data_IF_883610158436
#
_entry.id   IF_883610158436
#
_cell.length_a   1.000
_cell.length_b   1.000
_cell.length_c   1.000
_cell.angle_alpha   90.00
_cell.angle_beta   90.00
_cell.angle_gamma   90.00
#
_symmetry.space_group_name_H-M   'P 1'
#
loop_
_entity.id
_entity.type
_entity.pdbx_description
1 polymer ?
#
# COMPACT_ATOMS: atom_id res chain seq x y z
N UNK A 1 -25.68 -22.71 -19.72
CA UNK A 1 -23.87 -22.30 -20.05
C UNK A 1 -24.18 -20.81 -19.02
N UNK A 2 -24.93 -19.46 -19.70
CA UNK A 2 -24.91 -18.30 -18.68
C UNK A 2 -25.57 -18.34 -17.20
N UNK A 3 -25.90 -18.89 -16.55
CA UNK A 3 -26.55 -19.21 -15.35
C UNK A 3 -25.15 -19.70 -14.88
N UNK A 4 -24.36 -20.43 -15.28
CA UNK A 4 -23.06 -21.06 -14.62
C UNK A 4 -21.95 -20.29 -14.75
N UNK A 5 -22.25 -18.77 -15.44
CA UNK A 5 -21.57 -17.50 -15.21
C UNK A 5 -22.11 -16.61 -14.72
N UNK A 6 -22.86 -16.90 -13.79
CA UNK A 6 -23.60 -16.35 -12.83
C UNK A 6 -24.31 -14.90 -13.68
N UNK A 7 -25.11 -15.29 -14.95
CA UNK A 7 -25.70 -14.10 -15.47
C UNK A 7 -27.07 -14.66 -15.26
N UNK A 8 -27.99 -13.94 -14.51
CA UNK A 8 -30.09 -13.85 -14.52
C UNK A 8 -30.13 -13.33 -15.44
N UNK A 9 -31.33 -13.56 -15.44
CA UNK A 9 -32.69 -13.49 -16.72
C UNK A 9 -32.61 -12.46 -17.55
N UNK A 10 -31.97 -11.49 -16.75
CA UNK A 10 -31.82 -10.07 -17.77
C UNK A 10 -30.03 -9.73 -18.62
N UNK A 11 -29.23 -10.72 -18.81
CA UNK A 11 -28.02 -11.17 -19.20
C UNK A 11 -26.78 -10.28 -18.50
N UNK A 12 -27.30 -9.62 -17.27
CA UNK A 12 -26.53 -9.14 -16.22
C UNK A 12 -26.07 -10.15 -15.36
N UNK A 13 -24.52 -9.57 -14.84
CA UNK A 13 -24.23 -10.87 -13.66
C UNK A 13 -24.88 -10.25 -12.35
N UNK A 14 -25.37 -11.30 -11.59
CA UNK A 14 -26.19 -11.09 -10.46
C UNK A 14 -25.33 -10.19 -8.94
N UNK A 15 -25.74 -9.40 -8.68
CA UNK A 15 -25.15 -9.13 -7.45
C UNK A 15 -24.95 -10.05 -6.80
N UNK A 16 -25.13 -10.96 -6.22
CA UNK A 16 -25.28 -12.41 -5.51
C UNK A 16 -23.28 -13.30 -5.85
N UNK A 17 -23.50 -12.86 -7.55
CA UNK A 17 -22.28 -13.51 -7.74
C UNK A 17 -20.87 -13.34 -7.94
N UNK A 18 -21.49 -11.53 -7.95
CA UNK A 18 -20.14 -10.15 -7.97
C UNK A 18 -19.56 -10.17 -6.65
N UNK A 19 -20.91 -9.97 -5.44
CA UNK A 19 -20.49 -9.53 -4.25
C UNK A 19 -21.02 -10.38 -3.44
N UNK A 20 -20.48 -11.86 -3.32
CA UNK A 20 -21.29 -12.61 -2.11
C UNK A 20 -20.45 -12.46 -0.74
N UNK A 21 -21.56 -12.54 0.28
CA UNK A 21 -21.34 -11.98 1.37
C UNK A 21 -20.59 -12.14 1.97
N UNK A 22 -19.26 -11.58 2.24
CA UNK A 22 -17.70 -11.57 3.01
C UNK A 22 -17.89 -11.43 4.42
N UNK A 23 -18.16 -11.76 5.57
CA UNK A 23 -17.77 -11.47 6.90
C UNK A 23 -16.48 -11.24 7.48
N UNK A 24 -16.73 -10.11 7.59
CA UNK A 24 -15.16 -9.46 8.06
C UNK A 24 -15.23 -9.07 9.53
N UNK A 25 -14.67 -9.38 10.65
CA UNK A 25 -14.93 -9.08 11.78
C UNK A 25 -13.94 -7.64 12.16
N UNK A 26 -14.34 -6.92 12.64
CA UNK A 26 -13.87 -5.74 13.05
C UNK A 26 -12.63 -6.19 13.58
N UNK A 27 -11.24 -5.30 13.38
CA UNK A 27 -9.74 -5.23 13.69
C UNK A 27 -9.16 -6.60 12.72
N UNK A 28 -10.00 -6.84 11.86
CA UNK A 28 -9.52 -7.89 11.21
C UNK A 28 -9.17 -7.07 9.54
N UNK A 29 -8.18 -7.89 8.75
CA UNK A 29 -8.09 -7.41 7.36
C UNK A 29 -8.52 -8.20 6.14
N UNK A 30 -8.49 -8.16 5.07
CA UNK A 30 -8.85 -8.89 4.04
C UNK A 30 -7.08 -9.32 2.89
N UNK A 31 -6.95 -10.38 2.49
CA UNK A 31 -6.22 -10.58 2.13
C UNK A 31 -6.14 -11.80 0.92
N UNK A 32 -5.37 -11.89 -0.49
CA UNK A 32 -5.15 -12.56 -1.09
C UNK A 32 -5.20 -14.27 -0.57
N UNK A 33 -5.60 -15.26 -0.49
CA UNK A 33 -5.43 -16.74 -0.14
C UNK A 33 -4.68 -17.34 -1.64
N UNK A 34 -4.19 -18.54 -0.93
CA UNK A 34 -3.49 -19.39 -1.84
C UNK A 34 -3.99 -19.49 -3.51
N UNK A 35 -5.41 -19.66 -3.42
CA UNK A 35 -5.87 -20.12 -4.28
C UNK A 35 -6.35 -18.75 -5.81
N UNK A 36 -6.36 -17.34 -4.97
CA UNK A 36 -6.32 -16.47 -5.22
C UNK A 36 -4.78 -16.22 -6.10
N UNK A 37 -3.87 -15.76 -4.91
CA UNK A 37 -2.78 -15.82 -5.43
C UNK A 37 -2.04 -16.86 -7.18
N UNK A 38 -2.88 -17.83 -6.86
CA UNK A 38 -2.74 -18.86 -7.79
C UNK A 38 -3.26 -18.55 -9.43
N UNK A 39 -4.74 -18.40 -9.30
CA UNK A 39 -5.35 -17.87 -10.37
C UNK A 39 -4.97 -17.05 -11.23
N UNK A 40 -4.44 -15.61 -10.44
CA UNK A 40 -4.23 -14.51 -10.51
C UNK A 40 -2.73 -14.96 -11.25
N UNK A 41 -1.85 -15.59 -10.79
CA UNK A 41 -0.54 -15.52 -11.65
C UNK A 41 -1.33 -16.25 -13.07
N UNK A 42 -1.88 -17.82 -13.15
CA UNK A 42 -2.69 -18.36 -14.91
C UNK A 42 -2.84 -17.43 -15.15
N UNK A 43 -3.35 -16.30 -15.06
CA UNK A 43 -4.36 -15.27 -15.35
C UNK A 43 -3.44 -14.15 -16.44
N UNK A 44 -2.11 -13.95 -15.74
CA UNK A 44 -1.31 -13.36 -15.85
C UNK A 44 -0.68 -13.74 -17.06
N UNK A 45 -0.39 -15.09 -16.77
CA UNK A 45 0.51 -15.77 -17.68
C UNK A 45 0.00 -16.41 -18.87
N UNK A 46 -1.52 -16.24 -18.50
CA UNK A 46 -1.86 -16.11 -20.06
C UNK A 46 -1.68 -14.93 -21.31
N UNK A 47 -1.97 -14.00 -19.90
CA UNK A 47 -1.99 -12.88 -21.08
C UNK A 47 -0.42 -12.26 -21.62
N UNK A 48 0.29 -12.61 -20.70
CA UNK A 48 1.85 -12.39 -21.20
C UNK A 48 2.06 -13.07 -22.35
N UNK A 49 1.68 -12.81 -23.78
CA UNK A 49 1.41 -13.59 -25.17
C UNK A 49 3.44 -13.24 -25.61
N UNK A 50 4.08 -12.09 -25.33
CA UNK A 50 5.35 -12.50 -25.69
C UNK A 50 6.29 -13.20 -24.53
N UNK A 51 5.87 -13.46 -23.45
CA UNK A 51 6.47 -14.12 -22.58
C UNK A 51 7.61 -13.31 -21.94
N UNK A 52 7.94 -12.05 -21.69
CA UNK A 52 8.53 -11.22 -21.17
C UNK A 52 8.49 -10.91 -19.96
N UNK A 53 7.59 -11.11 -19.62
CA UNK A 53 7.57 -11.38 -17.81
C UNK A 53 6.51 -9.93 -16.95
N UNK A 54 6.03 -9.38 -18.32
CA UNK A 54 5.61 -7.91 -17.96
C UNK A 54 4.36 -8.42 -19.06
N UNK A 55 3.12 -7.33 -18.38
CA UNK A 55 2.03 -6.87 -19.28
C UNK A 55 2.64 -5.66 -20.05
N UNK A 56 2.23 -5.70 -21.24
CA UNK A 56 1.87 -4.15 -22.03
C UNK A 56 0.60 -3.24 -22.01
N UNK A 57 0.21 -2.21 -22.94
CA UNK A 57 -1.19 -1.91 -22.91
C UNK A 57 -1.80 -2.53 -23.28
N UNK A 58 -1.29 -3.79 -24.34
CA UNK A 58 -2.15 -4.27 -25.77
C UNK A 58 -2.83 -5.27 -24.60
N UNK A 59 -1.97 -6.13 -23.74
CA UNK A 59 -2.34 -7.45 -23.20
C UNK A 59 -2.95 -6.92 -21.97
N UNK A 60 -2.65 -5.71 -21.27
CA UNK A 60 -3.26 -5.41 -20.02
C UNK A 60 -5.09 -5.28 -20.65
N UNK A 61 -5.59 -4.42 -21.51
CA UNK A 61 -6.43 -3.93 -22.58
C UNK A 61 -7.27 -5.33 -22.79
N UNK A 62 -6.60 -6.26 -23.15
CA UNK A 62 -6.84 -7.83 -23.09
C UNK A 62 -7.44 -8.14 -22.12
N UNK A 63 -6.55 -8.32 -20.89
CA UNK A 63 -6.94 -9.09 -19.46
C UNK A 63 -8.19 -8.33 -18.95
N UNK A 64 -8.44 -7.41 -19.39
CA UNK A 64 -9.59 -6.40 -18.54
C UNK A 64 -10.54 -6.45 -19.58
N UNK A 65 -10.43 -6.78 -20.91
CA UNK A 65 -11.78 -6.42 -21.55
C UNK A 65 -13.04 -7.29 -21.53
N UNK A 66 -13.20 -8.16 -20.27
CA UNK A 66 -14.71 -8.83 -19.45
C UNK A 66 -14.89 -8.31 -18.84
N UNK A 67 -14.10 -7.06 -18.09
CA UNK A 67 -14.56 -5.94 -17.11
C UNK A 67 -14.82 -4.85 -17.68
N UNK A 68 -15.54 -4.37 -16.10
CA UNK A 68 -16.15 -2.72 -16.90
C UNK A 68 -15.05 -1.61 -16.54
N UNK A 69 -13.53 -2.13 -16.88
CA UNK A 69 -12.58 -1.45 -16.85
C UNK A 69 -11.15 -2.12 -16.41
N UNK A 70 -10.34 -1.51 -15.81
CA UNK A 70 -9.22 -1.49 -15.29
C UNK A 70 -9.43 -1.03 -13.68
N UNK A 71 -9.37 -1.91 -12.87
CA UNK A 71 -9.97 -1.05 -11.75
C UNK A 71 -8.95 -0.31 -10.88
N UNK A 72 -7.78 -0.43 -11.26
CA UNK A 72 -6.80 0.44 -11.03
C UNK A 72 -6.36 2.22 -11.88
N UNK A 73 -6.99 2.18 -13.23
CA UNK A 73 -6.94 3.21 -13.51
C UNK A 73 -6.92 4.40 -12.73
N UNK A 74 -7.82 4.62 -11.53
CA UNK A 74 -8.16 6.05 -10.65
C UNK A 74 -7.00 5.90 -9.43
N UNK A 75 -6.30 4.94 -9.23
CA UNK A 75 -5.40 5.22 -8.51
C UNK A 75 -4.06 5.55 -9.08
N UNK A 76 -4.17 5.88 -10.18
CA UNK A 76 -2.38 6.66 -10.94
C UNK A 76 -1.87 5.28 -11.19
N UNK A 77 -2.47 3.83 -11.46
CA UNK A 77 -1.90 2.67 -12.38
C UNK A 77 -1.41 3.35 -13.50
N UNK A 78 -0.16 2.95 -13.81
CA UNK A 78 0.98 1.95 -13.20
C UNK A 78 1.67 2.57 -12.42
N UNK A 79 2.14 3.79 -11.98
CA UNK A 79 2.79 4.52 -11.08
C UNK A 79 3.03 3.97 -9.89
N UNK A 80 1.64 3.05 -9.19
CA UNK A 80 1.61 3.29 -8.08
C UNK A 80 1.78 1.33 -7.89
N UNK A 81 2.55 0.56 -8.78
CA UNK A 81 3.11 -0.48 -8.63
C UNK A 81 4.81 -0.48 -9.09
N UNK A 82 5.35 -1.86 -9.61
CA UNK A 82 6.56 -1.98 -9.66
C UNK A 82 6.54 -2.37 -11.48
N UNK A 83 7.15 -1.87 -12.14
CA UNK A 83 7.17 -1.85 -13.68
C UNK A 83 8.77 -2.21 -13.96
N UNK A 84 8.43 -3.13 -15.23
CA UNK A 84 10.09 -3.33 -16.16
C UNK A 84 10.48 -2.24 -16.22
N UNK A 85 11.81 -2.33 -17.36
CA UNK A 85 13.02 -1.20 -18.12
C UNK A 85 11.95 -0.28 -18.97
N UNK A 86 11.11 -1.33 -19.86
CA UNK A 86 9.31 -0.85 -20.52
C UNK A 86 8.91 -0.27 -20.06
N UNK A 87 8.35 0.08 -18.64
CA UNK A 87 7.18 0.94 -17.95
C UNK A 87 6.02 -0.03 -17.67
N UNK A 88 6.29 -1.37 -18.22
CA UNK A 88 5.09 -2.41 -18.36
C UNK A 88 4.95 -3.42 -17.34
N UNK A 89 3.54 -3.98 -17.18
CA UNK A 89 3.92 -4.50 -14.96
C UNK A 89 3.87 -5.87 -15.16
N UNK A 90 5.16 -5.36 -14.38
CA UNK A 90 5.83 -7.15 -13.48
C UNK A 90 4.21 -8.04 -13.35
N UNK A 91 5.01 -9.51 -13.72
CA UNK A 91 3.95 -10.34 -12.59
C UNK A 91 3.98 -9.61 -10.86
N UNK A 92 5.60 -9.31 -10.49
CA UNK A 92 5.69 -8.98 -9.09
C UNK A 92 4.52 -7.55 -8.92
N UNK A 93 4.69 -6.66 -9.85
CA UNK A 93 4.18 -5.75 -9.66
C UNK A 93 1.92 -5.99 -9.80
N UNK A 94 2.00 -6.87 -10.70
CA UNK A 94 0.55 -7.33 -10.87
C UNK A 94 0.03 -7.70 -9.75
N UNK A 95 0.82 -8.65 -8.96
CA UNK A 95 0.21 -9.41 -7.82
C UNK A 95 0.08 -8.47 -6.57
N UNK A 96 1.32 -7.83 -6.44
CA UNK A 96 1.65 -6.34 -5.44
C UNK A 96 0.09 -5.47 -5.74
N UNK A 97 -0.43 -5.09 -7.04
CA UNK A 97 -1.88 -4.60 -6.61
C UNK A 97 -3.04 -5.09 -6.76
N UNK A 98 -3.04 -6.46 -6.64
CA UNK A 98 -4.20 -7.16 -6.08
C UNK A 98 -4.15 -7.39 -5.19
N UNK A 99 -3.16 -7.34 -4.41
CA UNK A 99 -2.64 -7.36 -2.69
C UNK A 99 -3.14 -5.84 -1.96
N UNK A 100 -3.19 -4.35 -2.96
CA UNK A 100 -3.58 -3.64 -2.26
C UNK A 100 -5.08 -3.43 -2.34
N UNK A 101 -5.25 -3.59 -3.55
CA UNK A 101 -6.74 -3.50 -3.65
C UNK A 101 -7.67 -4.60 -3.03
N UNK A 102 -6.99 -5.42 -2.60
CA UNK A 102 -7.80 -6.44 -1.55
C UNK A 102 -7.93 -5.75 -0.38
N UNK A 103 -7.19 -5.09 0.08
CA UNK A 103 -7.06 -4.72 1.34
C UNK A 103 -7.45 -3.38 1.52
N UNK A 104 -7.86 -2.89 0.70
CA UNK A 104 -8.24 -1.34 0.63
C UNK A 104 -10.26 -1.73 0.22
N UNK A 105 -10.57 -2.42 -0.25
CA UNK A 105 -11.87 -2.68 -1.13
C UNK A 105 -11.82 -4.44 -1.69
N UNK A 106 -11.78 -5.30 -0.70
CA UNK A 106 -12.03 -6.76 -0.86
C UNK A 106 -13.51 -6.71 -1.79
N UNK A 107 -14.28 -6.25 -1.44
CA UNK A 107 -15.39 -6.11 -1.99
C UNK A 107 -15.50 -5.82 -4.10
N UNK A 108 -14.72 -4.86 -4.17
CA UNK A 108 -14.59 -4.48 -5.58
C UNK A 108 -13.24 -5.96 -6.09
N UNK A 109 -12.62 -6.28 -5.26
CA UNK A 109 -12.13 -7.51 -5.43
C UNK A 109 -12.54 -8.73 -5.90
N UNK A 110 -13.88 -8.96 -5.20
CA UNK A 110 -14.42 -10.16 -5.11
C UNK A 110 -15.44 -10.25 -6.84
N UNK A 111 -15.72 -8.80 -7.32
CA UNK A 111 -16.31 -8.62 -8.14
C UNK A 111 -15.24 -8.75 -9.51
N UNK A 112 -14.34 -8.56 -9.77
CA UNK A 112 -13.29 -8.30 -10.46
C UNK A 112 -12.58 -9.87 -10.88
N UNK A 113 -12.73 -10.58 -9.33
CA UNK A 113 -12.04 -12.05 -9.55
C UNK A 113 -13.51 -12.68 -10.27
N UNK A 114 -14.69 -12.15 -10.20
CA UNK A 114 -15.71 -12.78 -10.76
C UNK A 114 -15.97 -12.86 -12.17
N UNK A 115 -15.68 -11.15 -12.77
CA UNK A 115 -15.81 -10.47 -13.71
C UNK A 115 -14.43 -11.29 -14.89
N UNK A 116 -13.43 -11.90 -14.77
CA UNK A 116 -11.99 -12.51 -14.79
C UNK A 116 -12.30 -14.03 -15.01
N UNK A 117 -13.35 -14.75 -14.60
CA UNK A 117 -13.59 -15.79 -14.35
C UNK A 117 -13.05 -16.59 -13.62
N UNK A 118 -12.97 -15.78 -12.62
CA UNK A 118 -12.53 -17.28 -10.90
C UNK A 118 -13.67 -18.77 -11.00
N UNK A 119 -12.83 -19.90 -11.09
CA UNK A 119 -13.66 -21.00 -10.87
C UNK A 119 -14.30 -21.13 -9.57
N UNK A 120 -15.77 -21.11 -9.89
CA UNK A 120 -16.58 -21.45 -8.24
C UNK A 120 -16.85 -19.92 -7.39
N UNK A 121 -16.89 -20.30 -6.32
CA UNK A 121 -17.07 -18.89 -5.36
C UNK A 121 -15.47 -18.08 -4.87
N UNK A 122 -16.03 -16.92 -5.72
CA UNK A 122 -14.57 -15.95 -5.50
C UNK A 122 -14.68 -16.16 -4.31
N UNK A 123 -14.69 -16.30 -2.74
CA UNK A 123 -14.66 -15.70 -1.36
C UNK A 123 -13.55 -17.18 -1.71
N UNK A 124 -13.32 -18.00 -2.30
CA UNK A 124 -12.33 -18.89 -1.80
C UNK A 124 -10.67 -18.44 -2.15
N UNK A 125 -10.79 -17.38 -3.05
CA UNK A 125 -9.71 -16.54 -3.35
C UNK A 125 -8.99 -15.63 -2.46
N UNK A 126 -9.96 -15.50 -1.29
CA UNK A 126 -9.54 -14.33 -0.30
C UNK A 126 -9.44 -15.15 1.07
N UNK A 127 -8.57 -14.63 2.21
CA UNK A 127 -8.71 -15.10 3.76
C UNK A 127 -8.72 -13.75 4.45
N UNK A 128 -9.52 -14.30 5.24
CA UNK A 128 -9.53 -13.11 6.60
C UNK A 128 -8.56 -13.16 7.36
N UNK A 129 -7.73 -12.58 8.05
CA UNK A 129 -6.90 -12.41 8.80
C UNK A 129 -7.31 -12.73 10.56
N UNK A 130 -6.63 -13.13 11.23
CA UNK A 130 -6.50 -12.84 12.60
C UNK A 130 -6.82 -11.43 12.81
N UNK A 131 -7.68 -10.93 14.09
CA UNK A 131 -7.59 -9.69 14.83
C UNK A 131 -6.18 -9.24 15.29
N UNK A 132 -5.93 -7.92 14.70
CA UNK A 132 -4.38 -7.11 15.18
C UNK A 132 -4.41 -7.22 16.14
N UNK A 133 -5.12 -7.08 17.41
CA UNK A 133 -4.89 -7.15 18.35
C UNK A 133 -4.46 -8.46 18.98
N UNK A 134 -4.59 -9.40 18.47
CA UNK A 134 -4.63 -10.54 18.88
C UNK A 134 -3.03 -10.88 17.99
N UNK A 135 -2.97 -10.62 16.88
CA UNK A 135 -1.67 -10.53 16.94
C UNK A 135 -0.16 -9.51 16.98
N UNK A 136 -0.84 -8.49 17.60
CA UNK A 136 0.08 -7.49 18.59
C UNK A 136 0.40 -8.03 19.67
N UNK A 137 -0.33 -8.55 20.58
CA UNK A 137 -0.63 -9.58 21.63
C UNK A 137 0.86 -10.67 21.68
N UNK A 138 0.89 -11.20 20.37
CA UNK A 138 1.98 -12.08 20.63
C UNK A 138 3.76 -11.54 20.33
N UNK A 139 3.79 -10.45 19.66
CA UNK A 139 5.00 -9.51 19.68
C UNK A 139 4.89 -10.03 18.11
N UNK A 140 4.60 -10.38 16.90
CA UNK A 140 4.90 -10.80 15.70
C UNK A 140 3.40 -11.56 14.87
N UNK A 141 3.53 -10.55 14.07
CA UNK A 141 2.06 -10.19 13.02
C UNK A 141 2.45 -11.58 11.73
N UNK A 142 1.69 -12.38 11.71
CA UNK A 142 1.79 -13.48 10.76
C UNK A 142 1.25 -12.84 9.24
N UNK A 143 0.45 -11.77 9.17
CA UNK A 143 0.03 -11.46 7.78
C UNK A 143 0.99 -10.76 6.48
N UNK A 144 0.37 -10.97 5.07
CA UNK A 144 1.40 -10.76 4.47
C UNK A 144 1.38 -9.56 3.48
N UNK A 145 0.48 -8.86 4.46
CA UNK A 145 0.24 -7.34 3.59
C UNK A 145 0.13 -6.17 4.90
N UNK A 146 1.08 -5.23 4.52
CA UNK A 146 0.82 -3.70 5.84
C UNK A 146 0.07 -2.67 5.36
N UNK A 147 -0.24 -1.73 6.09
CA UNK A 147 -0.60 -0.72 5.50
C UNK A 147 0.19 0.49 6.37
N UNK A 148 0.80 0.91 5.64
CA UNK A 148 1.77 2.44 6.13
C UNK A 148 1.12 3.79 5.21
N UNK A 149 0.43 4.43 6.68
CA UNK A 149 0.38 5.77 6.41
C UNK A 149 1.49 6.74 6.29
N UNK A 150 2.18 7.95 5.18
CA UNK A 150 3.24 8.54 5.36
C UNK A 150 2.35 9.93 5.43
N UNK A 151 2.89 10.63 6.32
CA UNK A 151 2.38 11.87 6.84
C UNK A 151 3.43 13.07 7.01
N UNK A 152 3.23 14.03 7.07
CA UNK A 152 4.15 15.35 7.38
C UNK A 152 3.77 16.64 6.20
N UNK A 153 4.73 17.53 6.76
CA UNK A 153 4.35 18.69 5.97
C UNK A 153 4.47 18.80 4.40
N UNK A 154 3.71 19.61 4.10
CA UNK A 154 3.89 19.95 2.61
C UNK A 154 5.14 20.21 1.99
N UNK A 155 5.48 19.80 0.99
CA UNK A 155 7.31 19.95 0.55
C UNK A 155 7.82 18.61 1.02
N UNK A 156 8.04 18.20 2.09
CA UNK A 156 8.50 17.16 3.02
C UNK A 156 9.04 16.26 2.80
N UNK A 157 9.17 15.81 1.45
CA UNK A 157 9.33 14.31 0.62
C UNK A 157 8.47 13.08 1.00
N UNK A 158 7.72 13.33 1.26
CA UNK A 158 6.12 12.46 1.08
C UNK A 158 6.02 11.23 -0.44
N UNK A 159 6.04 12.05 -1.15
CA UNK A 159 5.87 11.79 -2.90
C UNK A 159 6.93 10.89 -3.20
N UNK A 160 7.78 12.04 -3.07
CA UNK A 160 9.64 11.41 -3.70
C UNK A 160 9.72 9.86 -2.66
N UNK A 161 9.63 9.87 -1.20
CA UNK A 161 9.51 8.45 -0.73
C UNK A 161 8.44 7.45 -1.30
N UNK A 162 7.64 7.68 -1.61
CA UNK A 162 6.32 7.14 -2.46
C UNK A 162 7.10 6.84 -3.64
N UNK A 163 7.22 7.37 -4.74
CA UNK A 163 8.02 7.06 -5.52
C UNK A 163 8.84 6.12 -5.71
N UNK A 164 9.94 6.57 -4.59
CA UNK A 164 11.27 5.41 -4.78
C UNK A 164 10.92 4.13 -4.20
N UNK A 165 10.01 3.92 -3.43
CA UNK A 165 9.63 2.50 -3.01
C UNK A 165 9.43 1.94 -4.06
N UNK A 166 8.80 2.33 -5.65
CA UNK A 166 7.74 1.80 -6.52
C UNK A 166 8.93 2.54 -7.62
N UNK A 167 10.38 2.33 -7.28
CA UNK A 167 11.65 2.85 -8.58
C UNK A 167 11.18 3.73 -9.50
N UNK A 168 10.64 4.64 -9.36
CA UNK A 168 9.85 5.96 -10.07
C UNK A 168 10.81 6.81 -9.80
N UNK A 169 11.31 7.86 -10.99
CA UNK A 169 12.01 9.04 -10.50
C UNK A 169 11.29 10.22 -9.76
N UNK A 170 12.18 10.94 -9.04
CA UNK A 170 11.61 11.73 -8.39
C UNK A 170 10.67 12.91 -9.59
N UNK A 171 9.68 14.01 -8.85
CA UNK A 171 9.23 14.59 -9.58
C UNK A 171 10.23 16.03 -9.92
N UNK A 172 10.13 16.66 -11.12
CA UNK A 172 11.33 18.14 -11.46
C UNK A 172 10.55 19.05 -10.61
N UNK A 173 8.66 18.84 -10.20
CA UNK A 173 8.54 19.95 -9.69
C UNK A 173 7.14 19.64 -8.64
N UNK A 174 6.93 20.01 -7.45
CA UNK A 174 6.53 20.11 -6.41
C UNK A 174 5.52 20.26 -7.04
N UNK A 175 4.43 19.31 -7.01
CA UNK A 175 2.80 19.02 -6.99
C UNK A 175 2.06 18.78 -5.74
N UNK A 176 1.38 19.38 -5.20
CA UNK A 176 0.38 19.47 -3.84
C UNK A 176 -0.75 17.79 -4.26
N UNK A 177 -0.61 17.06 -3.10
CA UNK A 177 -1.37 16.26 -2.86
C UNK A 177 -2.32 16.36 -2.63
N UNK A 178 -3.65 16.48 -3.45
CA UNK A 178 -5.02 16.95 -3.34
C UNK A 178 -6.13 15.30 -3.05
N UNK A 179 -5.62 14.30 -3.64
CA UNK A 179 -5.89 13.49 -3.27
C UNK A 179 -4.96 11.94 -2.49
N UNK A 180 -5.59 10.76 -2.24
CA UNK A 180 -4.61 9.77 -1.56
C UNK A 180 -3.94 8.68 -2.78
N UNK A 181 -2.74 9.02 -2.34
CA UNK A 181 -1.54 8.31 -3.07
C UNK A 181 -1.52 6.85 -2.71
N UNK A 182 -1.91 5.68 -3.18
CA UNK A 182 -1.18 4.63 -2.73
C UNK A 182 -0.27 4.22 -3.68
N UNK A 183 0.76 3.27 -2.98
CA UNK A 183 1.73 2.79 -3.97
C UNK A 183 1.94 1.08 -3.26
N UNK A 184 2.53 0.35 -3.88
CA UNK A 184 2.68 -1.12 -3.36
C UNK A 184 3.68 -1.88 -3.98
N UNK A 185 4.64 -2.63 -3.39
CA UNK A 185 5.65 -3.40 -3.44
C UNK A 185 6.29 -4.57 -2.47
N UNK A 186 6.69 -5.45 -2.79
CA UNK A 186 7.34 -6.56 -2.12
C UNK A 186 8.35 -5.99 -1.49
N UNK A 187 8.68 -6.45 -0.20
CA UNK A 187 9.90 -5.99 0.87
C UNK A 187 10.00 -7.37 1.48
N UNK A 188 11.06 -7.76 1.31
CA UNK A 188 12.01 -8.98 1.95
C UNK A 188 12.70 -8.46 3.43
N UNK A 189 11.98 -9.44 4.49
CA UNK A 189 11.82 -9.26 6.16
C UNK A 189 12.71 -10.43 6.55
N UNK A 190 13.94 -10.64 6.64
CA UNK A 190 14.73 -11.93 7.43
C UNK A 190 13.69 -13.10 6.81
N UNK A 191 14.38 -13.23 5.05
CA UNK A 191 14.10 -14.06 4.43
C UNK A 191 12.51 -14.46 4.14
N UNK A 192 11.37 -13.54 4.45
CA UNK A 192 10.42 -13.53 4.35
C UNK A 192 9.39 -12.27 3.68
N UNK A 193 9.03 -12.75 2.31
CA UNK A 193 8.41 -11.34 1.37
C UNK A 193 7.79 -11.28 2.23
N UNK A 194 7.20 -9.90 1.57
CA UNK A 194 5.75 -9.04 2.53
C UNK A 194 5.50 -8.30 1.41
N UNK A 195 4.09 -7.34 1.50
CA UNK A 195 3.03 -6.54 0.51
C UNK A 195 4.15 -5.54 2.04
N UNK A 196 4.08 -4.01 1.54
CA UNK A 196 3.95 -3.22 2.27
C UNK A 196 2.98 -2.06 1.28
N UNK A 197 2.03 -1.46 1.46
CA UNK A 197 1.68 -0.63 1.17
C UNK A 197 1.41 1.17 1.69
N UNK A 198 1.90 2.04 1.00
CA UNK A 198 2.21 3.40 1.41
C UNK A 198 1.17 4.38 0.88
N UNK A 199 0.34 4.70 1.73
CA UNK A 199 -0.40 5.64 1.65
C UNK A 199 -0.08 7.17 2.18
N UNK A 200 0.22 7.91 0.72
CA UNK A 200 0.53 9.46 1.11
C UNK A 200 -1.51 10.18 1.11
N UNK A 201 -1.21 11.07 2.24
CA UNK A 201 -2.38 11.90 2.73
C UNK A 201 -2.25 13.64 2.58
N UNK A 202 -2.39 14.10 1.67
CA UNK A 202 -2.35 15.21 1.69
C UNK A 202 -2.22 16.12 3.22
N UNK A 203 -1.62 17.19 3.64
CA UNK A 203 -1.04 17.92 4.53
C UNK A 203 -2.56 18.20 5.45
N UNK A 204 -3.57 18.77 4.39
CA UNK A 204 -5.24 19.48 4.58
C UNK A 204 -5.81 18.56 5.47
N UNK A 205 -5.21 17.04 5.17
CA UNK A 205 -6.37 15.82 5.35
C UNK A 205 -6.02 15.01 6.60
N UNK A 206 -4.62 15.51 7.11
CA UNK A 206 -3.36 14.18 7.86
C UNK A 206 -4.34 14.48 9.30
N UNK A 207 -4.68 15.61 9.83
CA UNK A 207 -5.88 15.37 10.97
C UNK A 207 -6.84 15.04 11.00
N UNK A 208 -7.78 14.80 9.62
CA UNK A 208 -9.13 14.04 9.68
C UNK A 208 -8.69 11.86 10.05
N UNK A 209 -7.78 12.12 9.03
CA UNK A 209 -7.03 10.71 9.16
C UNK A 209 -6.66 10.25 10.35
N UNK A 210 -6.07 11.04 11.23
CA UNK A 210 -5.71 10.82 12.52
C UNK A 210 -6.68 10.53 13.13
N UNK A 211 -8.24 11.37 12.73
CA UNK A 211 -9.10 11.81 13.96
C UNK A 211 -10.14 10.13 13.20
N UNK A 212 -10.17 9.40 12.18
CA UNK A 212 -11.37 8.13 12.12
C UNK A 212 -10.28 6.99 12.29
N UNK A 213 -11.37 6.69 13.58
CA UNK A 213 -11.19 5.25 14.11
C UNK A 213 -10.67 4.01 12.99
N UNK A 214 -11.45 3.88 11.81
CA UNK A 214 -11.81 2.84 11.07
C UNK A 214 -10.23 2.98 10.46
N UNK A 215 -9.73 3.95 9.74
CA UNK A 215 -9.00 4.13 9.25
C UNK A 215 -7.48 3.54 9.57
N UNK A 216 -7.24 4.39 11.51
CA UNK A 216 -6.24 4.20 12.44
C UNK A 216 -6.05 2.33 12.42
N UNK A 217 -7.66 1.42 12.71
CA UNK A 217 -7.26 0.47 12.90
C UNK A 217 -7.33 -0.60 11.75
N UNK A 218 -7.49 -0.27 10.52
CA UNK A 218 -6.44 -0.81 9.51
C UNK A 218 -5.00 -0.91 9.11
N UNK A 219 -4.68 0.44 10.03
CA UNK A 219 -3.30 1.28 9.94
C UNK A 219 -2.24 -0.28 10.78
N UNK A 220 -0.62 -0.31 10.10
CA UNK A 220 0.24 -1.42 10.63
C UNK A 220 1.18 -0.03 11.01
N UNK A 221 1.69 1.18 10.63
CA UNK A 221 2.31 1.53 10.96
C UNK A 221 1.90 3.03 10.32
N UNK A 222 2.32 4.46 11.12
CA UNK A 222 2.66 5.59 10.89
C UNK A 222 4.08 5.98 10.60
N UNK A 223 4.61 6.34 8.97
CA UNK A 223 5.92 7.00 8.79
C UNK A 223 5.39 8.81 9.20
N UNK A 224 6.03 9.22 9.59
CA UNK A 224 6.24 10.83 9.75
C UNK A 224 7.50 11.08 8.76
N UNK A 225 7.09 12.04 7.54
CA UNK A 225 8.40 12.36 7.10
C UNK A 225 8.82 13.96 6.98
N UNK A 226 9.86 14.28 7.84
CA UNK A 226 10.23 15.85 7.71
C UNK A 226 11.29 15.65 6.62
N UNK A 227 11.15 17.47 6.40
CA UNK A 227 12.87 18.37 5.60
C UNK A 227 13.53 19.03 6.73
N UNK A 228 14.55 18.11 6.69
CA UNK A 228 15.78 18.86 7.08
C UNK A 228 16.13 20.56 6.76
N UNK A 229 15.98 20.90 5.85
CA UNK A 229 16.43 22.00 5.41
C UNK A 229 15.00 23.01 5.38
N UNK A 230 13.74 22.43 6.21
CA UNK A 230 12.68 23.38 6.56
C UNK A 230 12.47 23.12 8.07
N UNK A 231 12.88 24.28 9.09
CA UNK A 231 13.22 24.00 10.13
C UNK A 231 11.40 24.00 11.31
N UNK A 232 10.60 24.47 10.11
CA UNK A 232 9.09 23.93 10.37
C UNK A 232 8.63 22.44 10.34
N UNK A 233 9.24 22.18 9.28
CA UNK A 233 8.68 20.24 9.02
C UNK A 233 8.88 19.19 9.76
N UNK A 234 9.84 19.51 11.06
CA UNK A 234 9.79 18.49 12.22
C UNK A 234 8.54 18.99 13.26
N UNK A 235 8.44 20.44 13.28
CA UNK A 235 7.59 20.67 14.16
C UNK A 235 5.57 20.64 13.67
N UNK A 236 5.69 20.42 12.79
CA UNK A 236 4.76 20.18 11.99
C UNK A 236 4.07 18.62 12.53
N UNK A 237 5.24 17.63 12.11
CA UNK A 237 5.08 16.53 12.41
C UNK A 237 4.65 16.50 13.87
N UNK A 238 5.76 16.69 15.03
CA UNK A 238 5.69 16.71 17.01
C UNK A 238 4.20 17.02 16.63
N UNK A 239 3.32 17.94 15.95
CA UNK A 239 2.40 18.47 16.15
C UNK A 239 1.11 17.87 16.07
N UNK A 240 0.98 16.94 15.32
CA UNK A 240 0.48 15.88 15.09
C UNK A 240 -0.02 14.80 16.11
N UNK A 241 -0.99 15.02 16.71
CA UNK A 241 -2.07 14.06 17.86
C UNK A 241 -1.87 12.34 17.42
N UNK A 242 -1.24 11.91 17.70
CA UNK A 242 -1.42 10.50 17.36
C UNK A 242 -2.20 9.70 18.69
N UNK A 243 -3.22 8.68 18.15
CA UNK A 243 -3.29 8.11 19.25
C UNK A 243 -2.51 6.73 19.74
N UNK A 244 -2.29 6.40 20.52
CA UNK A 244 -1.79 5.76 21.43
C UNK A 244 -1.01 3.70 21.02
N UNK A 245 -2.03 3.81 20.04
CA UNK A 245 -2.62 2.11 19.57
C UNK A 245 -1.74 1.52 18.00
N UNK A 246 -0.82 2.78 17.66
CA UNK A 246 -0.81 2.55 16.40
C UNK A 246 0.84 3.13 16.54
N UNK A 247 1.65 2.00 15.67
CA UNK A 247 3.45 2.49 16.00
C UNK A 247 4.03 3.26 14.99
N UNK A 248 5.09 3.82 15.24
CA UNK A 248 5.47 5.43 14.93
C UNK A 248 6.92 5.32 13.74
N UNK A 249 7.13 5.50 13.01
CA UNK A 249 8.51 6.09 12.82
C UNK A 249 8.57 7.06 12.27
N UNK A 250 10.01 7.24 12.52
CA UNK A 250 10.49 9.25 11.99
C UNK A 250 11.67 9.08 10.50
N UNK A 251 11.10 9.54 9.69
CA UNK A 251 12.01 9.63 8.42
C UNK A 251 12.51 11.25 7.75
N UNK A 252 13.29 10.93 7.57
CA UNK A 252 13.92 12.68 7.03
C UNK A 252 14.61 12.35 5.45
N UNK A 253 15.01 12.76 4.13
CA UNK A 253 15.91 13.06 3.48
C UNK A 253 17.06 13.33 4.09
N UNK A 254 18.37 12.51 3.48
CA UNK A 254 19.55 12.83 3.97
C UNK A 254 20.50 13.90 2.98
N UNK A 255 19.94 13.96 2.08
CA UNK A 255 20.50 15.13 1.07
C UNK A 255 20.44 16.06 0.82
N UNK A 256 19.55 16.53 2.07
CA UNK A 256 19.74 18.09 2.60
C UNK A 256 20.21 18.56 3.36
N UNK A 257 20.98 20.20 3.52
CA UNK A 257 21.34 20.78 4.50
C UNK A 257 20.98 21.02 5.62
N UNK A 258 20.79 20.74 6.50
CA UNK A 258 21.01 20.80 8.36
C UNK A 258 20.59 21.90 8.54
N UNK A 259 18.51 22.67 8.93
CA UNK A 259 18.59 23.44 9.80
C UNK A 259 18.00 23.14 10.95
N UNK A 260 18.69 23.98 11.72
CA UNK A 260 18.38 23.43 13.66
C UNK A 260 16.20 23.77 12.87
N UNK A 261 15.81 22.78 14.06
CA UNK A 261 14.31 22.48 13.71
C UNK A 261 13.88 23.85 14.77
N UNK A 262 12.95 24.58 14.55
CA UNK A 262 12.34 25.30 15.28
C UNK A 262 11.15 24.39 16.88
N UNK A 263 11.50 22.93 16.47
CA UNK A 263 10.64 22.85 17.93
C UNK A 263 11.76 22.46 19.11
N UNK A 264 11.11 22.61 20.28
CA UNK A 264 11.63 22.76 21.17
C UNK A 264 12.92 21.72 21.53
N UNK A 265 12.79 20.23 21.23
CA UNK A 265 13.47 19.28 21.28
C UNK A 265 14.03 18.97 20.01
N UNK A 266 15.15 18.18 19.63
CA UNK A 266 15.11 17.82 18.44
C UNK A 266 15.32 16.27 18.34
N UNK A 267 15.05 16.20 16.52
CA UNK A 267 13.80 14.87 16.22
C UNK A 267 14.44 13.58 17.26
N UNK A 268 15.83 13.69 17.39
CA UNK A 268 16.44 12.05 18.47
C UNK A 268 16.05 12.13 19.38
N UNK A 269 16.13 13.32 19.76
CA UNK A 269 15.77 13.29 21.27
C UNK A 269 14.31 13.69 21.79
N UNK A 270 13.25 13.51 20.84
CA UNK A 270 12.16 13.22 20.96
C UNK A 270 12.05 11.65 20.78
N UNK A 271 12.46 11.19 19.71
CA UNK A 271 12.33 10.22 19.37
C UNK A 271 12.63 9.22 21.12
N UNK A 272 13.66 9.26 21.49
CA UNK A 272 14.29 8.92 22.91
C UNK A 272 13.18 9.04 23.92
N UNK A 273 12.65 10.53 23.91
CA UNK A 273 11.21 10.52 25.08
C UNK A 273 10.00 9.47 24.43
N UNK A 274 9.82 9.41 23.32
CA UNK A 274 8.68 8.52 23.30
C UNK A 274 9.33 6.95 23.28
N UNK A 275 10.23 6.34 23.11
CA UNK A 275 10.41 5.17 23.16
C UNK A 275 10.58 5.03 21.83
N UNK A 276 10.99 5.69 20.87
CA UNK A 276 10.83 5.10 19.61
C UNK A 276 12.56 4.81 18.78
N UNK A 277 12.38 4.21 17.56
CA UNK A 277 13.50 4.27 17.01
C UNK A 277 14.23 5.76 16.63
N UNK A 278 15.55 6.04 16.48
CA UNK A 278 16.00 6.96 16.01
C UNK A 278 15.47 7.54 14.40
N UNK A 279 15.30 9.07 14.33
CA UNK A 279 14.61 8.85 12.84
C UNK A 279 15.83 8.45 11.81
N UNK A 280 15.22 7.62 10.86
CA UNK A 280 15.65 6.86 9.44
C UNK A 280 15.59 7.96 8.38
N UNK A 281 17.14 7.88 8.17
CA UNK A 281 17.76 8.70 7.09
C UNK A 281 17.10 7.77 5.67
N UNK A 282 16.68 8.80 4.74
CA UNK A 282 16.25 7.96 3.71
C UNK A 282 16.91 8.97 2.23
N UNK A 283 17.70 8.27 1.40
CA UNK A 283 18.60 9.35 0.46
C UNK A 283 17.81 8.69 -0.72
N UNK A 284 16.19 10.03 -1.32
CA UNK A 284 15.93 9.23 -2.86
C UNK A 284 16.32 9.07 -4.02
N UNK A 285 17.76 10.13 -4.39
CA UNK A 285 18.51 10.39 -5.08
C UNK A 285 19.78 9.97 -5.71
N UNK A 286 20.45 8.33 -4.26
CA UNK A 286 21.90 8.62 -4.44
C UNK A 286 22.34 6.68 -4.30
N UNK A 287 21.01 6.14 -3.87
CA UNK A 287 21.25 4.99 -3.17
C UNK A 287 20.13 4.02 -2.97
N UNK A 288 19.91 2.70 -3.62
CA UNK A 288 18.94 1.58 -3.30
C UNK A 288 17.72 2.10 -1.69
N UNK A 289 17.29 2.68 -1.58
CA UNK A 289 15.81 3.02 -0.58
C UNK A 289 15.83 1.52 0.04
N UNK A 290 16.25 0.85 -0.59
CA UNK A 290 15.99 -0.80 0.43
C UNK A 290 15.65 -1.18 2.34
N UNK A 291 16.93 -0.43 2.73
CA UNK A 291 16.69 0.00 4.20
C UNK A 291 15.88 0.37 4.91
N UNK A 292 15.11 1.52 4.53
CA UNK A 292 13.87 1.80 4.89
C UNK A 292 12.86 0.94 5.17
N UNK A 293 12.25 0.67 3.83
CA UNK A 293 11.43 0.12 3.81
C UNK A 293 11.28 -1.88 4.21
N UNK A 294 12.50 -2.17 4.35
CA UNK A 294 13.03 -2.94 5.36
C UNK A 294 12.70 -2.68 6.50
N UNK A 295 13.34 -1.54 7.23
CA UNK A 295 13.00 -1.40 8.80
C UNK A 295 11.16 -0.85 9.37
N UNK A 296 10.52 -0.02 8.09
CA UNK A 296 9.09 0.15 8.26
C UNK A 296 8.36 -0.85 8.29
N UNK A 297 9.03 -2.39 7.31
CA UNK A 297 8.45 -3.58 7.71
C UNK A 297 8.50 -4.33 8.79
N UNK A 298 9.56 -4.67 8.94
CA UNK A 298 9.92 -5.08 10.44
C UNK A 298 9.22 -4.07 11.54
N UNK A 299 9.33 -2.95 11.84
CA UNK A 299 8.11 -2.38 12.86
C UNK A 299 7.19 -2.90 12.98
N UNK A 300 6.69 -2.78 11.30
CA UNK A 300 5.09 -3.19 11.29
C UNK A 300 4.65 -4.80 11.77
N UNK A 301 5.67 -5.10 11.10
CA UNK A 301 6.03 -6.99 11.63
C UNK A 301 5.67 -7.18 13.38
N UNK A 302 6.45 -6.29 14.21
CA UNK A 302 6.74 -6.60 15.42
C UNK A 302 6.53 -5.23 16.30
N UNK A 303 5.01 -5.09 16.37
CA UNK A 303 5.09 -3.99 17.28
C UNK A 303 4.66 -3.94 18.48
#
# INVERSE_FOLDING_TARGET
>A
VLRKFGYGDDLTLTEEFLYPPLEVPRDCSVELGHNGYQFLTELFQACDKDRDGALNEEELAELFSTTPGNPWTAMGFPDSTIVNESGWVTLQGFLAQWSLMTLLDSRKTLGYLAYLGYHGDAREALKVTKTRKAERRRGRVQRSVFLCYVLGAAGSGKTSLLRAFVRRPVLPHYTPTTRVLSVVNTVEVKGSERYLVLQEVGSNFQEELLRDKRRLEMCDLLCFVYDRSDANSFEYVASLRVRPSVDHALAHDHNLDDIPTRFDVPPDVYCRQLGLAPPLSVSVMTQPTTDIFNTLTDIAMHP
#
